data_IF_605063200926
#
_entry.id   IF_605063200926
#
_cell.length_a   1.000
_cell.length_b   1.000
_cell.length_c   1.000
_cell.angle_alpha   90.00
_cell.angle_beta   90.00
_cell.angle_gamma   90.00
#
_symmetry.space_group_name_H-M   'P 1'
#
loop_
_entity.id
_entity.type
_entity.pdbx_description
1 polymer ?
#
# COMPACT_ATOMS: atom_id res chain seq x y z
N UNK A 1 -23.71 -32.61 -49.79
CA UNK A 1 -23.17 -31.63 -49.04
C UNK A 1 -22.38 -32.45 -48.70
N UNK A 2 -20.87 -32.61 -49.61
CA UNK A 2 -19.82 -32.85 -48.86
C UNK A 2 -18.54 -32.11 -47.65
N UNK A 3 -18.35 -32.90 -46.48
CA UNK A 3 -17.39 -32.23 -45.86
C UNK A 3 -16.34 -32.05 -46.00
N UNK A 4 -16.05 -30.66 -45.53
CA UNK A 4 -14.83 -29.68 -46.01
C UNK A 4 -13.30 -30.65 -45.08
N UNK A 5 -12.93 -31.35 -46.12
CA UNK A 5 -11.35 -32.29 -45.91
C UNK A 5 -10.57 -31.06 -44.93
N UNK A 6 -10.85 -29.82 -44.79
CA UNK A 6 -10.01 -28.83 -43.69
C UNK A 6 -10.56 -28.83 -42.26
N UNK A 7 -11.94 -29.43 -41.73
CA UNK A 7 -11.88 -29.16 -40.69
C UNK A 7 -11.78 -30.42 -39.77
N UNK A 8 -10.60 -30.03 -39.45
CA UNK A 8 -10.54 -31.48 -37.90
C UNK A 8 -11.17 -31.13 -37.41
N UNK A 9 -12.04 -32.20 -37.11
CA UNK A 9 -13.27 -32.79 -36.04
C UNK A 9 -12.71 -32.52 -34.73
N UNK A 10 -11.96 -31.34 -34.00
CA UNK A 10 -11.90 -31.31 -32.87
C UNK A 10 -12.67 -31.69 -31.73
N UNK A 11 -13.74 -32.36 -32.02
CA UNK A 11 -14.55 -32.37 -31.16
C UNK A 11 -14.26 -34.08 -30.10
N UNK A 12 -13.66 -33.69 -29.13
CA UNK A 12 -13.24 -33.91 -27.59
C UNK A 12 -13.58 -33.47 -26.96
N UNK A 13 -15.38 -33.60 -26.94
CA UNK A 13 -16.07 -32.97 -25.14
C UNK A 13 -15.47 -33.18 -24.11
N UNK A 14 -14.95 -34.35 -23.80
CA UNK A 14 -13.84 -34.77 -22.76
C UNK A 14 -12.88 -33.97 -22.64
N UNK A 15 -11.85 -33.19 -23.65
CA UNK A 15 -10.60 -32.36 -23.38
C UNK A 15 -11.51 -30.94 -23.07
N UNK A 16 -12.59 -30.82 -23.58
CA UNK A 16 -13.24 -29.36 -23.51
C UNK A 16 -13.56 -29.11 -22.05
N UNK A 17 -14.57 -30.48 -21.66
CA UNK A 17 -14.90 -30.66 -20.35
C UNK A 17 -13.96 -30.62 -19.07
N UNK A 18 -12.56 -31.14 -19.46
CA UNK A 18 -11.56 -31.35 -18.62
C UNK A 18 -10.81 -29.89 -18.34
N UNK A 19 -11.02 -29.09 -19.48
CA UNK A 19 -10.28 -27.71 -19.62
C UNK A 19 -11.31 -26.56 -18.48
N UNK A 20 -12.55 -26.98 -19.00
CA UNK A 20 -13.79 -26.07 -18.05
C UNK A 20 -13.34 -26.64 -16.52
N UNK A 21 -13.32 -27.98 -16.93
CA UNK A 21 -13.26 -28.30 -14.74
C UNK A 21 -12.12 -27.66 -14.46
N UNK A 22 -10.92 -27.48 -14.64
CA UNK A 22 -10.08 -26.49 -14.56
C UNK A 22 -9.67 -25.54 -14.47
N UNK A 23 -10.57 -24.82 -15.38
CA UNK A 23 -10.62 -23.42 -14.93
C UNK A 23 -11.80 -23.02 -13.71
N UNK A 24 -12.71 -23.92 -13.90
CA UNK A 24 -13.53 -23.87 -12.72
C UNK A 24 -12.63 -23.51 -10.88
N UNK A 25 -11.81 -24.66 -10.69
CA UNK A 25 -10.88 -24.95 -10.11
C UNK A 25 -10.05 -23.71 -9.70
N UNK A 26 -9.39 -23.64 -10.59
CA UNK A 26 -8.63 -21.80 -10.53
C UNK A 26 -9.42 -20.56 -10.15
N UNK A 27 -10.50 -20.70 -10.47
CA UNK A 27 -11.71 -19.37 -10.33
C UNK A 27 -12.28 -19.52 -8.84
N UNK A 28 -12.33 -20.96 -8.42
CA UNK A 28 -12.90 -21.24 -6.96
C UNK A 28 -11.71 -21.17 -6.27
N UNK A 29 -10.23 -21.06 -6.53
CA UNK A 29 -9.09 -20.91 -6.00
C UNK A 29 -8.67 -19.45 -5.73
N UNK A 30 -9.40 -18.60 -6.59
CA UNK A 30 -8.89 -17.66 -6.50
C UNK A 30 -10.25 -16.55 -5.40
N UNK A 31 -11.53 -17.47 -5.76
CA UNK A 31 -12.64 -16.62 -4.92
C UNK A 31 -12.25 -16.90 -3.30
N UNK A 32 -11.54 -18.30 -3.04
CA UNK A 32 -11.52 -18.71 -1.45
C UNK A 32 -10.03 -17.67 -1.12
N UNK A 33 -9.49 -17.14 -2.03
CA UNK A 33 -7.94 -16.38 -1.81
C UNK A 33 -8.62 -14.79 -1.35
N UNK A 34 -9.61 -14.27 -1.95
CA UNK A 34 -10.09 -13.29 -1.97
C UNK A 34 -10.94 -12.73 -0.59
N UNK A 35 -12.12 -14.22 -0.68
CA UNK A 35 -12.66 -14.04 0.71
C UNK A 35 -11.84 -14.65 1.50
N UNK A 36 -10.59 -14.81 1.73
CA UNK A 36 -9.54 -15.00 2.78
C UNK A 36 -9.13 -13.68 3.08
N UNK A 37 -8.86 -12.74 2.10
CA UNK A 37 -8.20 -11.46 2.38
C UNK A 37 -9.50 -10.33 2.94
N UNK A 38 -10.71 -10.84 2.35
CA UNK A 38 -11.94 -9.60 2.76
C UNK A 38 -12.60 -10.48 3.88
N UNK A 39 -12.61 -11.17 4.14
CA UNK A 39 -13.35 -12.04 5.54
C UNK A 39 -12.32 -12.00 6.68
N UNK A 40 -10.74 -12.76 6.25
CA UNK A 40 -10.27 -13.16 7.68
C UNK A 40 -8.97 -12.13 7.86
N UNK A 41 -8.58 -11.86 6.61
CA UNK A 41 -7.44 -11.09 6.60
C UNK A 41 -7.96 -9.22 7.11
N UNK A 42 -9.04 -8.96 6.84
CA UNK A 42 -9.50 -7.52 6.79
C UNK A 42 -9.17 -6.94 8.01
N UNK A 43 -9.10 -7.35 9.16
CA UNK A 43 -9.06 -6.42 10.29
C UNK A 43 -7.28 -6.26 10.33
N UNK A 44 -6.52 -7.19 10.06
CA UNK A 44 -5.32 -6.92 9.91
C UNK A 44 -4.75 -5.83 8.50
N UNK A 45 -5.62 -6.41 7.77
CA UNK A 45 -5.20 -4.60 6.84
C UNK A 45 -5.71 -3.48 6.88
N UNK A 46 -6.63 -3.64 7.97
CA UNK A 46 -7.26 -2.14 8.29
C UNK A 46 -6.23 -1.43 9.20
N UNK A 47 -5.60 -2.29 10.61
CA UNK A 47 -5.01 -1.71 10.89
C UNK A 47 -3.70 -1.53 10.08
N UNK A 48 -3.02 -2.28 9.56
CA UNK A 48 -1.86 -1.45 8.75
C UNK A 48 -2.17 -0.51 7.70
N UNK A 49 -3.46 -0.43 7.65
CA UNK A 49 -4.00 0.88 6.88
C UNK A 49 -4.15 2.18 7.84
N UNK A 50 -4.51 1.91 8.90
CA UNK A 50 -4.61 2.94 9.79
C UNK A 50 -3.38 3.11 10.69
N UNK A 51 -1.99 2.52 10.42
CA UNK A 51 -0.45 2.58 10.83
C UNK A 51 -0.01 3.41 9.64
N UNK A 52 -0.47 3.23 8.44
CA UNK A 52 -0.51 3.86 7.03
C UNK A 52 -0.47 5.22 7.27
N UNK A 53 -1.81 5.45 7.11
CA UNK A 53 -2.59 6.74 6.83
C UNK A 53 -2.24 7.37 8.34
N UNK A 54 -1.67 7.41 9.52
CA UNK A 54 -1.19 8.08 10.39
C UNK A 54 0.23 8.57 10.06
N UNK A 55 0.86 8.36 8.58
CA UNK A 55 2.29 9.01 8.29
C UNK A 55 1.95 10.01 7.11
N UNK A 56 0.96 10.85 7.13
CA UNK A 56 1.03 12.12 5.95
C UNK A 56 1.47 13.35 6.76
N UNK A 57 3.16 13.08 6.55
CA UNK A 57 4.01 13.84 6.54
C UNK A 57 3.43 15.50 5.48
N UNK A 58 3.03 16.31 5.88
CA UNK A 58 3.01 17.62 4.47
C UNK A 58 4.13 18.11 5.43
N UNK A 59 5.63 17.99 4.09
CA UNK A 59 6.70 18.87 4.37
C UNK A 59 5.87 20.23 3.60
N UNK A 60 6.21 20.79 4.84
CA UNK A 60 5.99 22.47 4.70
C UNK A 60 7.04 23.07 3.84
N UNK A 61 6.73 24.07 2.63
CA UNK A 61 7.68 24.23 2.23
C UNK A 61 8.81 25.14 2.88
N UNK A 62 9.94 25.82 2.22
CA UNK A 62 11.09 26.43 3.18
C UNK A 62 10.28 27.90 3.02
N UNK A 63 9.95 28.66 3.68
CA UNK A 63 9.38 29.99 3.13
C UNK A 63 10.82 30.80 2.61
N UNK A 64 10.37 31.28 1.38
CA UNK A 64 11.94 32.52 0.91
C UNK A 64 12.44 33.80 2.10
N UNK A 65 13.73 33.87 1.30
CA UNK A 65 14.55 34.83 2.11
C UNK A 65 13.89 36.30 1.95
N UNK A 66 13.25 36.95 3.09
CA UNK A 66 13.60 38.84 2.57
C UNK A 66 15.09 39.58 2.69
N UNK A 67 14.94 40.08 1.72
CA UNK A 67 15.94 41.13 1.41
C UNK A 67 15.72 42.54 1.50
N UNK A 68 16.34 43.47 2.12
CA UNK A 68 16.48 44.83 1.66
C UNK A 68 16.65 45.10 -0.33
N UNK A 69 16.14 46.15 -0.58
CA UNK A 69 16.25 46.46 -1.94
C UNK A 69 17.51 46.52 -3.20
N UNK A 70 18.92 46.54 -1.83
CA UNK A 70 19.69 46.48 -2.17
C UNK A 70 20.72 44.68 -2.29
N UNK A 71 19.60 43.71 -1.86
CA UNK A 71 19.83 42.66 -1.79
C UNK A 71 21.34 42.11 -0.95
N UNK A 72 21.79 43.12 0.39
CA UNK A 72 22.97 42.86 0.70
C UNK A 72 22.53 42.90 2.25
N UNK A 73 21.40 42.95 2.51
CA UNK A 73 21.10 42.73 4.03
C UNK A 73 19.71 41.87 3.92
N UNK A 74 19.92 41.00 4.77
CA UNK A 74 18.97 39.69 4.73
C UNK A 74 17.96 40.41 5.95
N UNK A 75 16.85 40.37 5.77
CA UNK A 75 16.13 41.06 6.85
C UNK A 75 14.74 40.04 7.59
N UNK A 76 14.74 38.63 6.72
CA UNK A 76 13.58 37.97 7.26
C UNK A 76 14.42 36.32 6.66
N UNK A 77 14.69 35.08 7.55
CA UNK A 77 15.24 34.08 6.54
C UNK A 77 14.87 32.74 7.19
N UNK A 78 14.11 31.38 7.00
CA UNK A 78 13.87 30.28 7.55
C UNK A 78 14.91 29.65 7.72
N UNK A 79 15.46 29.25 9.02
CA UNK A 79 16.19 28.50 9.82
C UNK A 79 15.50 26.74 10.15
N UNK A 80 16.48 25.90 9.82
CA UNK A 80 16.02 24.75 10.07
C UNK A 80 16.66 24.85 11.79
N UNK A 81 15.91 24.04 12.90
CA UNK A 81 15.76 24.33 14.27
C UNK A 81 15.60 22.82 14.87
N UNK A 82 16.54 22.13 15.83
CA UNK A 82 15.86 20.78 16.13
C UNK A 82 15.63 21.29 17.60
N UNK A 83 14.31 20.87 17.47
CA UNK A 83 13.19 20.69 19.42
C UNK A 83 13.53 19.68 19.81
N UNK A 84 14.62 19.46 21.01
CA UNK A 84 14.53 18.10 21.96
C UNK A 84 13.53 18.02 23.20
N UNK A 85 12.37 17.29 22.49
CA UNK A 85 11.75 16.90 23.85
C UNK A 85 11.68 15.67 24.47
N UNK A 86 11.59 15.68 25.50
CA UNK A 86 10.78 14.22 26.72
C UNK A 86 9.88 14.50 26.99
N UNK A 87 9.58 13.31 27.06
CA UNK A 87 8.27 12.58 27.48
C UNK A 87 8.34 11.64 28.98
N UNK A 88 8.07 11.78 30.28
CA UNK A 88 9.05 11.20 31.22
C UNK A 88 7.63 10.11 31.56
N UNK A 89 6.49 9.72 30.78
CA UNK A 89 5.52 8.95 30.91
C UNK A 89 6.57 7.84 30.26
N UNK A 90 7.33 7.87 29.36
CA UNK A 90 7.95 6.44 28.57
C UNK A 90 8.91 5.81 29.30
N UNK A 91 9.71 6.34 30.42
CA UNK A 91 10.21 5.99 31.17
C UNK A 91 9.85 5.30 31.77
N UNK A 92 10.60 3.70 31.72
CA UNK A 92 10.29 2.54 32.89
C UNK A 92 10.81 3.10 34.83
N UNK A 93 9.94 2.56 35.31
CA UNK A 93 10.54 2.44 36.18
C UNK A 93 12.12 2.15 36.93
N UNK A 94 12.39 1.06 36.21
CA UNK A 94 13.96 0.88 36.46
C UNK A 94 14.64 2.14 36.04
N UNK A 95 14.56 2.42 35.22
CA UNK A 95 15.43 3.76 33.93
C UNK A 95 14.76 5.83 34.86
N UNK A 96 14.27 4.85 35.92
CA UNK A 96 13.91 6.15 36.87
C UNK A 96 14.61 6.20 37.99
N UNK A 97 14.88 5.13 38.64
CA UNK A 97 15.29 4.82 40.02
C UNK A 97 16.97 4.96 39.63
N UNK A 98 17.94 4.96 38.54
CA UNK A 98 19.12 4.84 38.34
C UNK A 98 19.43 7.08 38.38
#
# INVERSE_FOLDING_TARGET
MAPDPRTVRTDSRGRASFLTFVLILIAGVCVARLGYWQVVARDQLLEAAAAQLRTTVTNEPIRGTITDRTGAVVLATTVLRHRLLSQGSVVSAADRAA
#
